data_IF_105252301835
#
_entry.id   IF_105252301835
#
_cell.length_a   1.000
_cell.length_b   1.000
_cell.length_c   1.000
_cell.angle_alpha   90.00
_cell.angle_beta   90.00
_cell.angle_gamma   90.00
#
_symmetry.space_group_name_H-M   'P 1'
#
loop_
_entity.id
_entity.type
_entity.pdbx_description
1 polymer ?
#
# COMPACT_ATOMS: atom_id res chain seq x y z
N UNK A 1 18.61 -7.71 -8.35
CA UNK A 1 18.05 -8.45 -9.87
C UNK A 1 17.18 -7.11 -10.41
N UNK A 2 17.79 -6.97 -11.96
CA UNK A 2 16.86 -5.74 -12.27
C UNK A 2 16.29 -6.16 -14.09
N UNK A 3 15.00 -5.47 -14.41
CA UNK A 3 14.54 -5.88 -15.32
C UNK A 3 14.05 -4.79 -16.03
N UNK A 4 14.67 -4.49 -17.22
CA UNK A 4 14.05 -3.24 -17.63
C UNK A 4 13.49 -3.45 -19.36
N UNK A 5 12.77 -2.72 -19.75
CA UNK A 5 11.84 -2.05 -20.92
C UNK A 5 11.60 -3.52 -21.87
N UNK A 6 11.19 -4.42 -21.30
CA UNK A 6 10.38 -6.02 -21.31
C UNK A 6 9.32 -5.35 -21.84
N UNK A 7 9.38 -5.04 -23.18
CA UNK A 7 7.92 -4.66 -24.24
C UNK A 7 6.80 -6.23 -24.45
N UNK A 8 7.42 -7.11 -24.42
CA UNK A 8 6.64 -8.33 -24.70
C UNK A 8 5.89 -9.25 -23.59
N UNK A 9 6.69 -9.03 -22.26
CA UNK A 9 6.41 -10.33 -21.13
C UNK A 9 4.86 -9.27 -20.68
N UNK A 10 4.30 -10.15 -20.31
CA UNK A 10 2.55 -9.86 -19.71
C UNK A 10 2.55 -10.07 -17.86
N UNK A 11 3.60 -11.22 -17.93
CA UNK A 11 4.36 -11.43 -16.40
C UNK A 11 5.73 -11.77 -16.22
N UNK A 12 6.19 -11.39 -15.00
CA UNK A 12 8.14 -11.82 -14.83
C UNK A 12 8.36 -13.09 -14.39
N UNK A 13 7.41 -13.80 -13.36
CA UNK A 13 7.64 -14.92 -12.78
C UNK A 13 6.28 -16.13 -12.40
N UNK A 14 6.72 -17.08 -13.28
CA UNK A 14 5.45 -17.93 -12.14
C UNK A 14 5.50 -18.60 -10.97
N UNK A 15 4.64 -18.51 -10.20
CA UNK A 15 4.34 -19.47 -8.91
C UNK A 15 5.40 -19.90 -8.30
N UNK A 16 6.21 -20.97 -9.05
CA UNK A 16 7.39 -22.13 -9.18
C UNK A 16 8.27 -21.20 -9.18
N UNK A 17 8.87 -20.13 -10.13
CA UNK A 17 10.05 -19.48 -10.14
C UNK A 17 10.04 -18.91 -8.76
N UNK A 18 8.78 -17.70 -8.57
CA UNK A 18 8.60 -17.24 -7.49
C UNK A 18 9.47 -17.77 -5.90
N UNK A 19 9.05 -18.94 -6.02
CA UNK A 19 9.35 -19.89 -5.00
C UNK A 19 10.67 -19.65 -4.86
N UNK A 20 11.42 -20.21 -6.15
CA UNK A 20 12.97 -20.18 -5.84
C UNK A 20 13.17 -19.70 -5.61
N UNK A 21 13.33 -17.90 -5.87
CA UNK A 21 13.70 -16.68 -5.65
C UNK A 21 13.95 -16.25 -4.23
N UNK A 22 14.16 -17.12 -3.33
CA UNK A 22 14.04 -16.98 -1.84
C UNK A 22 15.00 -16.34 -1.23
N UNK A 23 16.28 -16.24 -2.25
CA UNK A 23 17.62 -15.82 -2.30
C UNK A 23 17.69 -14.10 -2.67
N UNK A 24 16.37 -13.34 -3.40
CA UNK A 24 16.79 -12.26 -3.80
C UNK A 24 17.04 -11.38 -2.85
N UNK A 25 17.69 -10.40 -3.14
CA UNK A 25 17.22 -8.67 -2.27
C UNK A 25 16.90 -7.76 -2.14
N UNK A 26 17.31 -7.44 -3.99
CA UNK A 26 17.04 -6.18 -4.55
C UNK A 26 16.34 -6.91 -5.92
N UNK A 27 14.83 -6.45 -5.85
CA UNK A 27 14.09 -6.01 -7.44
C UNK A 27 13.85 -4.73 -7.78
N UNK A 28 14.21 -4.30 -8.89
CA UNK A 28 13.84 -3.25 -9.78
C UNK A 28 12.88 -3.68 -11.15
N UNK A 29 12.38 -3.74 -11.19
CA UNK A 29 11.34 -3.49 -12.97
C UNK A 29 10.72 -2.12 -13.30
N UNK A 30 11.32 -1.76 -14.49
CA UNK A 30 10.95 -0.65 -15.00
C UNK A 30 11.06 -1.02 -16.97
N UNK A 31 9.84 0.27 -16.93
CA UNK A 31 9.63 0.56 -18.21
C UNK A 31 9.55 -0.83 -19.32
N UNK A 32 8.39 -1.76 -18.26
CA UNK A 32 8.38 -2.91 -18.96
C UNK A 32 6.35 -2.76 -19.20
N UNK A 33 6.35 -1.73 -20.50
CA UNK A 33 5.05 -1.49 -20.91
C UNK A 33 3.30 -2.63 -21.07
N UNK A 34 3.70 -3.97 -21.51
CA UNK A 34 3.12 -4.85 -21.39
C UNK A 34 2.75 -5.75 -19.94
N UNK A 35 3.65 -5.75 -19.23
CA UNK A 35 3.40 -6.30 -17.81
C UNK A 35 1.81 -6.18 -17.17
N UNK A 36 1.28 -7.26 -16.78
CA UNK A 36 0.03 -7.06 -16.60
C UNK A 36 0.00 -7.18 -14.64
N UNK A 37 0.86 -8.27 -14.19
CA UNK A 37 1.09 -8.93 -13.42
C UNK A 37 3.03 -9.09 -13.29
N UNK A 38 3.38 -9.18 -11.68
CA UNK A 38 4.50 -9.61 -11.63
C UNK A 38 5.15 -10.88 -11.66
N UNK A 39 3.79 -12.00 -11.26
CA UNK A 39 4.01 -13.29 -10.65
C UNK A 39 2.66 -14.00 -11.01
N UNK A 40 2.41 -14.65 -12.29
CA UNK A 40 1.58 -15.47 -13.24
C UNK A 40 1.11 -16.53 -12.29
N UNK A 41 0.61 -16.88 -11.57
CA UNK A 41 -0.03 -18.27 -10.42
C UNK A 41 -1.13 -18.83 -11.17
N UNK A 42 -1.00 -18.90 -12.30
CA UNK A 42 -2.19 -19.69 -13.26
C UNK A 42 -1.39 -21.25 -13.07
N UNK A 43 -1.31 -22.13 -11.92
CA UNK A 43 -0.95 -23.20 -11.56
C UNK A 43 -2.49 -24.27 -11.09
N UNK A 44 -2.70 -25.10 -11.69
CA UNK A 44 -3.65 -25.96 -11.57
C UNK A 44 -3.00 -27.10 -10.97
N UNK A 45 -2.54 -26.83 -9.61
CA UNK A 45 -2.12 -27.80 -8.57
C UNK A 45 -3.12 -28.03 -7.90
N UNK A 46 -3.98 -29.20 -8.08
CA UNK A 46 -4.93 -30.12 -7.28
C UNK A 46 -3.96 -30.41 -6.76
N UNK A 47 -4.00 -30.02 -5.31
CA UNK A 47 -4.03 -30.64 -3.92
C UNK A 47 -4.43 -30.27 -2.84
N UNK A 48 -5.43 -30.52 -2.42
CA UNK A 48 -6.11 -30.24 -0.85
C UNK A 48 -5.33 -30.15 0.13
N UNK A 49 -4.29 -28.71 0.49
CA UNK A 49 -3.87 -28.78 1.87
C UNK A 49 -4.38 -27.25 2.62
N UNK A 50 -4.40 -27.19 3.49
CA UNK A 50 -5.25 -26.81 4.43
C UNK A 50 -3.86 -25.67 5.24
N UNK A 51 -3.51 -24.91 4.72
CA UNK A 51 -3.04 -23.22 4.20
C UNK A 51 -2.79 -22.47 3.25
N UNK A 52 -3.13 -21.34 3.47
CA UNK A 52 -3.13 -20.12 2.37
C UNK A 52 -1.26 -20.20 2.17
N UNK A 53 -1.07 -20.99 1.04
CA UNK A 53 -0.09 -20.95 -0.01
C UNK A 53 0.81 -19.79 0.40
N UNK A 54 2.19 -19.84 0.99
CA UNK A 54 2.64 -18.39 1.11
C UNK A 54 4.22 -17.92 0.10
N UNK A 55 4.05 -16.89 -0.70
CA UNK A 55 5.08 -16.70 -1.04
C UNK A 55 6.27 -15.96 -0.65
N UNK A 56 7.43 -16.28 -0.02
CA UNK A 56 8.04 -15.78 0.83
C UNK A 56 9.72 -15.39 0.02
N UNK A 57 9.69 -14.23 -0.05
CA UNK A 57 10.84 -13.34 -0.15
C UNK A 57 11.66 -13.06 0.81
N UNK A 58 12.57 -14.09 1.96
CA UNK A 58 13.01 -13.93 3.25
C UNK A 58 13.96 -12.87 3.51
N UNK A 59 14.98 -12.73 2.11
CA UNK A 59 16.23 -11.68 2.06
C UNK A 59 15.43 -10.67 0.96
N UNK A 60 14.57 -10.27 0.93
CA UNK A 60 14.34 -9.20 0.12
C UNK A 60 13.86 -8.05 1.08
N UNK A 61 14.96 -6.75 0.62
CA UNK A 61 15.39 -5.77 1.31
C UNK A 61 14.88 -4.22 0.82
N UNK A 62 14.60 -4.24 -0.97
CA UNK A 62 14.10 -3.49 -1.91
C UNK A 62 13.21 -4.39 -3.08
N UNK A 63 12.36 -3.41 -3.29
CA UNK A 63 11.21 -3.44 -4.36
C UNK A 63 10.86 -2.52 -5.07
N UNK A 64 11.05 -2.46 -5.74
CA UNK A 64 10.98 -0.96 -6.89
C UNK A 64 10.44 -1.66 -8.30
N UNK A 65 9.20 -0.90 -8.63
CA UNK A 65 8.29 -1.30 -9.36
C UNK A 65 8.13 0.41 -9.92
N UNK A 66 8.71 0.94 -11.33
CA UNK A 66 8.43 1.90 -12.04
C UNK A 66 7.93 2.13 -13.44
N UNK A 67 7.00 2.62 -13.84
CA UNK A 67 6.68 2.86 -15.28
C UNK A 67 6.09 1.68 -16.16
N UNK A 68 5.21 1.19 -15.45
CA UNK A 68 4.40 -0.10 -15.71
C UNK A 68 2.92 0.45 -16.16
N UNK A 69 2.70 0.91 -17.38
CA UNK A 69 0.98 1.81 -17.92
C UNK A 69 0.13 0.72 -17.49
N UNK A 70 0.38 -0.79 -17.90
CA UNK A 70 -0.35 -1.91 -17.76
C UNK A 70 -0.67 -2.88 -16.71
N UNK A 71 0.29 -2.60 -15.76
CA UNK A 71 0.92 -3.03 -14.11
C UNK A 71 -0.58 -3.14 -13.42
N UNK A 72 -1.05 -4.11 -13.35
CA UNK A 72 -2.47 -4.49 -12.00
C UNK A 72 -2.35 -4.62 -10.90
N UNK A 73 -1.39 -5.76 -10.41
CA UNK A 73 -1.61 -6.29 -9.27
C UNK A 73 0.49 -6.83 -9.13
N UNK A 74 0.59 -6.98 -7.98
CA UNK A 74 2.08 -7.58 -7.91
C UNK A 74 1.84 -9.05 -8.74
N UNK A 75 0.80 -9.66 -7.48
CA UNK A 75 0.14 -11.23 -8.32
C UNK A 75 -1.02 -11.46 -8.01
N UNK A 76 -1.85 -12.06 -9.19
CA UNK A 76 -2.85 -12.81 -9.06
C UNK A 76 -3.15 -14.14 -8.07
N UNK A 77 -4.02 -14.25 -7.57
CA UNK A 77 -4.43 -15.72 -6.61
C UNK A 77 -4.48 -15.51 -5.18
N UNK A 78 -4.05 -17.08 -5.29
CA UNK A 78 -4.36 -17.82 -3.48
C UNK A 78 -3.66 -17.48 -2.59
N UNK A 79 -2.26 -17.37 -2.90
CA UNK A 79 -1.08 -16.87 -1.94
C UNK A 79 -1.11 -15.36 -1.24
N UNK A 80 -0.50 -16.06 -0.45
CA UNK A 80 -0.08 -14.65 0.75
C UNK A 80 1.41 -13.88 0.62
N UNK A 81 1.52 -12.75 0.73
CA UNK A 81 3.11 -12.26 -0.01
C UNK A 81 3.35 -12.35 1.75
N UNK A 82 5.03 -12.76 1.73
CA UNK A 82 6.16 -12.31 2.98
C UNK A 82 6.72 -12.57 2.48
N UNK A 83 7.36 -10.78 2.77
CA UNK A 83 8.59 -10.10 2.70
C UNK A 83 9.16 -9.67 4.20
N UNK A 84 9.34 -10.45 4.72
CA UNK A 84 10.19 -10.22 6.34
C UNK A 84 11.13 -9.09 6.97
N UNK A 85 11.95 -9.39 5.61
CA UNK A 85 13.40 -8.11 5.22
C UNK A 85 12.87 -6.80 4.55
N UNK A 86 11.77 -6.37 3.98
CA UNK A 86 11.58 -5.72 2.87
C UNK A 86 11.12 -4.53 4.14
N UNK A 87 12.19 -3.33 3.63
CA UNK A 87 12.85 -1.69 3.96
C UNK A 87 12.10 -1.26 3.23
N UNK A 88 12.18 -0.68 1.33
CA UNK A 88 11.64 0.09 1.02
C UNK A 88 10.70 -1.17 -0.11
N UNK A 89 9.81 -0.26 -0.50
CA UNK A 89 8.82 -0.54 -1.71
C UNK A 89 8.32 0.97 -2.30
N UNK A 90 8.82 1.03 -3.42
CA UNK A 90 8.40 2.05 -4.40
C UNK A 90 7.54 1.30 -5.50
N UNK A 91 6.86 2.41 -5.80
CA UNK A 91 5.59 1.89 -6.64
C UNK A 91 5.72 3.14 -8.09
N UNK A 92 6.02 3.76 -9.18
CA UNK A 92 5.92 4.88 -9.71
C UNK A 92 5.02 4.74 -10.71
N UNK A 93 4.04 5.38 -11.55
CA UNK A 93 3.97 5.38 -12.55
C UNK A 93 3.36 4.05 -13.05
N UNK A 94 2.50 3.51 -12.16
CA UNK A 94 1.63 2.34 -12.45
C UNK A 94 0.48 3.01 -12.07
N UNK A 95 -0.22 3.21 -13.17
CA UNK A 95 -1.77 3.90 -12.93
C UNK A 95 -2.75 3.10 -12.59
N UNK A 96 -2.52 1.96 -13.56
CA UNK A 96 -3.56 1.18 -13.63
C UNK A 96 -4.13 -0.03 -12.02
N UNK A 97 -2.84 0.09 -11.33
CA UNK A 97 -2.89 -1.16 -10.21
C UNK A 97 -3.43 -0.70 -9.41
N UNK A 98 -4.48 -1.63 -8.66
CA UNK A 98 -5.31 -1.01 -7.84
C UNK A 98 -4.79 -1.86 -6.63
N UNK A 99 -4.44 -3.27 -6.92
CA UNK A 99 -4.10 -3.65 -5.24
C UNK A 99 -2.89 -4.37 -5.52
N UNK A 100 -1.86 -4.38 -4.49
CA UNK A 100 -1.02 -5.42 -4.21
C UNK A 100 -0.86 -6.63 -4.95
N UNK A 101 -2.37 -7.16 -3.94
CA UNK A 101 -2.30 -8.68 -4.37
C UNK A 101 -3.75 -9.32 -4.62
N UNK A 102 -3.85 -9.48 -5.75
CA UNK A 102 -5.31 -9.73 -6.10
C UNK A 102 -6.09 -11.28 -5.58
N UNK A 103 -6.97 -11.57 -5.15
CA UNK A 103 -8.19 -12.86 -5.12
C UNK A 103 -8.90 -12.61 -6.23
N UNK A 104 -8.99 -13.97 -6.97
CA UNK A 104 -9.76 -14.64 -7.53
C UNK A 104 -11.10 -15.00 -6.92
N UNK A 105 -12.02 -14.04 -5.62
CA UNK A 105 -13.29 -14.45 -5.77
C UNK A 105 -13.77 -13.45 -5.79
N UNK A 106 -14.97 -13.57 -6.62
CA UNK A 106 -15.85 -12.96 -7.25
C UNK A 106 -16.20 -11.72 -5.79
N UNK A 107 -15.68 -10.15 -6.57
CA UNK A 107 -16.73 -9.01 -6.39
C UNK A 107 -18.19 -9.75 -6.50
N UNK A 108 -18.65 -9.63 -5.81
CA UNK A 108 -20.39 -10.54 -6.33
C UNK A 108 -20.95 -9.27 -6.18
N UNK A 109 -21.28 -9.04 -7.80
CA UNK A 109 -22.67 -8.62 -8.62
C UNK A 109 -23.49 -9.25 -7.69
N UNK A 110 -24.74 -8.59 -7.17
CA UNK A 110 -25.81 -9.10 -6.46
C UNK A 110 -25.82 -9.45 -5.18
N UNK A 111 -25.73 -8.59 -4.58
CA UNK A 111 -27.04 -8.56 -3.48
C UNK A 111 -27.70 -6.80 -3.25
N UNK A 112 -28.79 -6.98 -3.63
CA UNK A 112 -29.70 -5.53 -3.38
C UNK A 112 -29.93 -5.13 -1.68
N UNK A 113 -28.69 -4.29 -0.90
CA UNK A 113 -28.85 -3.52 0.00
C UNK A 113 -27.75 -2.14 -0.33
N UNK A 114 -28.38 -0.98 0.07
CA UNK A 114 -27.64 -0.13 0.40
C UNK A 114 -26.88 0.29 1.73
N UNK A 115 -25.21 -0.23 1.72
CA UNK A 115 -24.71 -0.17 2.20
C UNK A 115 -23.08 0.08 1.62
N UNK A 116 -22.32 1.07 1.50
CA UNK A 116 -20.87 1.63 0.84
C UNK A 116 -19.92 0.77 0.38
N UNK A 117 -20.23 0.43 -0.86
CA UNK A 117 -19.69 -0.38 -1.56
C UNK A 117 -17.78 -0.76 -1.59
N UNK A 118 -17.44 -1.50 -1.09
CA UNK A 118 -16.15 -2.19 -0.58
C UNK A 118 -14.67 -1.48 -1.70
N UNK A 119 -14.49 -0.05 -1.38
CA UNK A 119 -13.37 0.36 -2.27
C UNK A 119 -12.22 -0.78 -2.63
N UNK A 120 -11.69 -1.09 -3.34
CA UNK A 120 -10.52 -1.75 -3.87
C UNK A 120 -9.40 -1.28 -2.83
N UNK A 121 -8.18 -1.73 -1.89
CA UNK A 121 -8.14 -2.01 -1.12
C UNK A 121 -6.27 -2.17 -1.36
N UNK A 122 -5.13 -1.39 -1.22
CA UNK A 122 -4.18 -1.55 -1.58
C UNK A 122 -3.39 -2.90 -1.34
N UNK A 123 -2.79 -2.51 0.37
CA UNK A 123 -2.52 -3.76 0.87
C UNK A 123 -3.56 -4.16 1.55
N UNK A 124 -4.02 -5.44 1.11
CA UNK A 124 -5.12 -6.25 1.42
C UNK A 124 -4.53 -7.08 3.06
N UNK A 125 -4.92 -8.30 3.36
CA UNK A 125 -4.65 -8.70 4.83
C UNK A 125 -3.49 -9.88 4.20
N UNK A 126 -3.42 -10.57 2.97
CA UNK A 126 -2.48 -11.43 2.64
C UNK A 126 -1.27 -10.48 2.13
N UNK A 127 -1.02 -9.24 2.48
CA UNK A 127 0.19 -8.51 2.35
C UNK A 127 1.26 -8.49 3.40
N UNK A 128 2.21 -9.26 4.22
CA UNK A 128 2.81 -8.97 4.98
C UNK A 128 4.28 -8.36 5.23
N UNK A 129 4.66 -7.20 5.35
CA UNK A 129 5.43 -6.37 5.29
C UNK A 129 6.31 -5.92 6.80
N UNK A 130 6.15 -6.60 7.74
CA UNK A 130 6.93 -6.51 9.22
C UNK A 130 7.86 -5.39 9.22
N UNK A 131 8.43 -5.18 8.60
CA UNK A 131 9.76 -4.51 8.46
C UNK A 131 9.70 -3.37 7.31
N UNK A 132 8.98 -2.79 7.06
CA UNK A 132 8.91 -1.93 6.17
C UNK A 132 9.29 -0.44 6.83
N UNK A 133 10.10 -0.03 6.09
CA UNK A 133 10.48 1.19 6.74
C UNK A 133 10.71 2.67 5.71
N UNK A 134 10.41 2.65 4.46
CA UNK A 134 10.19 3.82 3.51
C UNK A 134 9.17 3.03 2.68
N UNK A 135 7.99 3.83 2.12
CA UNK A 135 7.12 3.48 1.31
C UNK A 135 7.01 4.67 0.15
N UNK A 136 6.74 4.20 -1.08
CA UNK A 136 6.39 5.30 -1.78
C UNK A 136 5.77 4.83 -3.23
N UNK A 137 4.60 5.30 -3.19
CA UNK A 137 3.59 5.24 -3.87
C UNK A 137 3.06 6.81 -4.88
N UNK A 138 3.59 6.96 -6.20
CA UNK A 138 3.36 7.70 -7.20
C UNK A 138 3.11 7.46 -8.37
N UNK A 139 2.17 8.23 -9.06
CA UNK A 139 1.31 8.61 -10.51
C UNK A 139 0.46 7.10 -10.24
N UNK A 140 -0.19 6.93 -9.03
CA UNK A 140 -1.15 5.66 -8.97
C UNK A 140 -2.48 6.09 -9.55
N UNK A 141 -2.96 6.10 -10.47
CA UNK A 141 -4.66 7.31 -10.91
C UNK A 141 -5.25 6.35 -10.05
N UNK A 142 -5.62 4.71 -10.33
CA UNK A 142 -6.43 4.25 -9.44
C UNK A 142 -6.16 3.92 -8.03
N UNK A 143 -5.42 4.36 -7.29
CA UNK A 143 -5.15 4.19 -6.34
C UNK A 143 -6.53 5.10 -5.28
N UNK A 144 -7.35 4.64 -4.84
CA UNK A 144 -8.33 4.64 -4.40
C UNK A 144 -8.09 4.74 -2.50
N UNK A 145 -7.66 4.18 -1.95
CA UNK A 145 -7.08 3.54 -0.81
C UNK A 145 -5.62 2.32 -0.83
N UNK A 146 -5.42 2.73 0.50
CA UNK A 146 -4.03 2.42 0.59
C UNK A 146 -4.14 0.99 1.67
N UNK A 147 -4.65 1.29 2.58
CA UNK A 147 -4.69 0.54 3.57
C UNK A 147 -6.39 -0.10 4.03
N UNK A 148 -6.39 -1.43 4.94
CA UNK A 148 -7.65 -1.98 5.57
C UNK A 148 -8.25 -0.76 6.24
N UNK A 149 -9.49 -0.69 6.98
CA UNK A 149 -9.97 -0.15 7.89
C UNK A 149 -9.15 -0.17 9.03
N UNK A 150 -8.67 -0.66 9.55
CA UNK A 150 -7.92 -1.55 10.21
C UNK A 150 -6.63 -2.00 9.96
N UNK A 151 -5.44 -1.55 10.18
CA UNK A 151 -4.11 -2.37 10.26
C UNK A 151 -4.15 -3.55 11.37
N UNK A 152 -4.56 -4.49 10.76
CA UNK A 152 -4.07 -5.76 11.45
C UNK A 152 -3.18 -6.48 11.12
N UNK A 153 -2.40 -7.07 12.39
CA UNK A 153 -1.13 -7.72 12.59
C UNK A 153 0.31 -7.17 12.15
N UNK A 154 1.58 -7.72 12.54
CA UNK A 154 2.90 -7.12 12.55
C UNK A 154 3.24 -6.15 11.32
N UNK A 155 2.49 -6.38 10.13
CA UNK A 155 2.62 -5.89 9.20
C UNK A 155 2.70 -3.95 9.33
N UNK A 156 3.69 -2.90 8.97
CA UNK A 156 3.96 -1.54 9.05
C UNK A 156 4.14 -0.84 10.08
N UNK A 157 4.62 -2.03 10.69
CA UNK A 157 4.56 -1.19 12.67
C UNK A 157 5.96 -0.29 12.83
N UNK A 158 6.45 -0.95 11.77
CA UNK A 158 8.29 0.08 11.25
C UNK A 158 8.53 1.37 10.19
N UNK A 159 6.97 1.70 9.57
CA UNK A 159 7.38 2.63 8.65
C UNK A 159 7.28 3.65 9.48
N UNK A 160 8.33 4.07 8.88
CA UNK A 160 9.13 5.63 9.35
C UNK A 160 8.54 6.79 8.22
N UNK A 161 8.82 6.39 6.81
CA UNK A 161 8.77 7.54 5.71
C UNK A 161 7.40 7.09 4.88
N UNK A 162 6.45 7.52 4.42
CA UNK A 162 5.47 7.67 3.20
C UNK A 162 5.44 8.71 2.59
N UNK A 163 5.68 8.42 1.17
CA UNK A 163 5.62 9.17 0.35
C UNK A 163 4.36 9.11 -0.83
N UNK A 164 3.82 10.16 -0.92
CA UNK A 164 2.67 9.53 -2.10
C UNK A 164 2.69 11.07 -2.68
N UNK A 165 2.61 11.10 -4.56
CA UNK A 165 2.36 11.66 -4.98
C UNK A 165 1.31 11.55 -6.24
N UNK A 166 0.70 12.59 -6.98
CA UNK A 166 0.31 12.52 -7.98
C UNK A 166 -0.56 11.21 -8.16
N UNK A 167 -1.48 10.94 -7.46
CA UNK A 167 -2.81 10.10 -7.36
C UNK A 167 -4.42 10.70 -7.20
N UNK A 168 -4.87 10.52 -8.60
CA UNK A 168 -5.79 11.42 -8.30
C UNK A 168 -6.88 10.94 -7.83
N UNK A 169 -7.45 9.71 -7.21
CA UNK A 169 -8.50 9.01 -7.41
C UNK A 169 -8.21 8.67 -5.47
N UNK A 170 -7.02 8.98 -4.73
CA UNK A 170 -6.75 8.61 -3.66
C UNK A 170 -7.49 9.89 -2.36
N UNK A 171 -8.36 9.17 -1.54
CA UNK A 171 -9.06 9.89 -0.53
C UNK A 171 -8.63 10.20 0.73
N UNK A 172 -7.68 9.16 1.49
CA UNK A 172 -6.92 9.53 2.41
C UNK A 172 -5.79 8.51 2.54
N UNK A 173 -5.23 8.93 3.18
CA UNK A 173 -3.60 8.62 3.04
C UNK A 173 -3.39 7.18 4.67
N UNK A 174 -4.38 7.49 5.30
CA UNK A 174 -4.50 6.74 6.27
C UNK A 174 -5.82 6.16 7.03
N UNK A 175 -6.01 5.45 7.84
CA UNK A 175 -7.39 5.14 8.29
C UNK A 175 -7.27 5.59 9.40
N UNK A 176 -8.81 5.99 10.21
CA UNK A 176 -8.63 6.52 11.46
C UNK A 176 -8.17 5.51 12.59
N UNK A 177 -7.68 4.48 12.52
CA UNK A 177 -7.33 4.07 13.34
C UNK A 177 -6.00 3.30 13.34
N UNK A 178 -5.29 4.05 12.85
CA UNK A 178 -3.93 3.45 12.39
C UNK A 178 -2.70 4.24 13.70
N UNK A 179 -3.37 5.23 14.21
CA UNK A 179 -2.22 5.88 14.89
C UNK A 179 -1.21 5.19 15.89
N UNK A 180 -2.49 4.35 16.36
CA UNK A 180 -1.45 3.57 17.88
C UNK A 180 -0.50 2.77 16.99
N UNK A 181 -0.55 2.53 15.85
CA UNK A 181 0.29 1.83 15.55
C UNK A 181 1.58 2.24 14.40
N UNK A 182 1.88 3.73 14.06
CA UNK A 182 2.45 4.95 13.29
C UNK A 182 3.51 5.10 14.52
N UNK A 183 3.96 4.82 15.30
CA UNK A 183 4.77 5.28 16.67
C UNK A 183 6.24 5.70 15.79
N UNK A 184 6.59 5.20 14.64
CA UNK A 184 8.15 5.33 13.67
C UNK A 184 7.91 6.05 13.19
N UNK A 185 6.72 6.79 12.32
CA UNK A 185 6.26 7.46 11.29
C UNK A 185 7.01 8.75 11.43
N UNK A 186 7.94 9.25 10.74
CA UNK A 186 9.03 10.70 11.43
C UNK A 186 8.24 11.32 9.47
N UNK A 187 8.34 10.93 8.85
CA UNK A 187 8.33 11.77 7.62
C UNK A 187 6.87 11.32 6.77
N UNK A 188 6.05 12.26 6.44
CA UNK A 188 4.99 12.35 5.46
C UNK A 188 4.53 13.07 4.35
N UNK A 189 5.72 12.70 3.35
CA UNK A 189 5.30 13.62 2.04
C UNK A 189 4.04 13.32 0.95
N UNK A 190 3.52 14.17 0.57
CA UNK A 190 2.52 14.06 0.07
C UNK A 190 1.65 15.54 -1.07
N UNK A 191 1.97 14.78 -2.51
CA UNK A 191 2.50 15.95 -3.43
C UNK A 191 1.60 15.51 -4.51
N UNK A 192 0.72 16.82 -5.01
CA UNK A 192 -0.11 16.55 -6.08
C UNK A 192 -1.22 15.67 -6.18
N UNK A 193 -2.07 15.42 -5.16
CA UNK A 193 -3.05 14.55 -5.13
C UNK A 193 -4.61 15.39 -4.79
N UNK A 194 -5.15 15.65 -5.90
CA UNK A 194 -6.26 16.12 -6.52
C UNK A 194 -7.62 16.21 -5.71
N UNK A 195 -7.71 14.90 -5.47
CA UNK A 195 -8.78 14.28 -4.43
C UNK A 195 -8.67 14.19 -2.75
N UNK A 196 -7.39 14.22 -2.79
CA UNK A 196 -6.83 14.07 -1.20
C UNK A 196 -8.01 15.06 -0.67
N UNK A 197 -8.63 14.58 0.57
CA UNK A 197 -9.48 15.26 1.27
C UNK A 197 -8.97 15.34 2.80
N UNK A 198 -8.54 14.76 3.25
CA UNK A 198 -7.67 14.70 4.61
C UNK A 198 -6.50 13.38 4.46
N UNK A 199 -5.49 13.51 5.63
CA UNK A 199 -4.65 12.58 5.39
C UNK A 199 -5.55 11.23 6.12
N UNK A 200 -6.25 11.68 7.51
CA UNK A 200 -6.69 10.40 8.15
C UNK A 200 -8.14 10.52 7.80
N UNK A 201 -8.97 8.76 7.23
CA UNK A 201 -10.14 8.95 7.47
C UNK A 201 -10.61 9.79 8.70
N UNK A 202 -12.25 9.66 8.66
CA UNK A 202 -12.84 10.20 9.68
C UNK A 202 -12.98 9.56 10.36
N UNK A 203 -13.71 9.85 11.92
CA UNK A 203 -13.86 8.71 12.68
C UNK A 203 -15.49 8.24 12.43
N UNK A 204 -16.16 7.59 12.40
CA UNK A 204 -17.27 7.18 12.46
C UNK A 204 -18.11 7.26 14.23
N UNK A 205 -18.89 7.83 14.10
CA UNK A 205 -19.89 8.55 15.21
C UNK A 205 -20.10 6.79 16.48
N UNK A 206 -19.78 5.81 15.85
CA UNK A 206 -20.81 4.69 16.67
C UNK A 206 -18.97 4.00 17.31
N UNK A 207 -17.99 4.65 17.23
CA UNK A 207 -16.91 4.49 18.02
C UNK A 207 -16.92 5.59 19.03
N UNK A 208 -17.89 5.46 20.20
CA UNK A 208 -17.81 6.67 21.54
C UNK A 208 -16.51 6.03 22.32
N UNK A 209 -15.79 4.96 22.39
CA UNK A 209 -15.29 4.58 23.40
C UNK A 209 -13.90 4.86 23.21
N UNK A 210 -13.03 5.42 22.15
CA UNK A 210 -11.48 5.95 21.95
C UNK A 210 -11.51 7.70 21.78
N UNK A 211 -11.94 8.39 22.55
CA UNK A 211 -11.58 9.95 22.71
C UNK A 211 -10.38 10.22 22.57
N UNK A 212 -9.25 9.31 21.88
CA UNK A 212 -7.63 9.76 22.04
C UNK A 212 -7.32 10.55 21.62
N UNK A 213 -6.43 11.84 21.76
CA UNK A 213 -5.88 12.89 20.71
C UNK A 213 -4.70 12.08 19.79
N UNK A 214 -4.84 12.24 17.98
CA UNK A 214 -4.04 11.69 17.69
C UNK A 214 -2.69 12.25 17.97
N UNK A 215 -1.50 11.59 18.43
CA UNK A 215 -0.45 11.77 18.86
C UNK A 215 0.77 11.03 17.87
N UNK A 216 1.49 11.64 16.85
CA UNK A 216 2.60 11.37 16.37
C UNK A 216 3.70 11.54 16.71
N UNK A 217 4.54 10.93 17.93
CA UNK A 217 5.17 11.63 18.36
C UNK A 217 6.75 11.69 17.90
N UNK A 218 6.61 10.68 16.73
CA UNK A 218 8.18 10.48 15.97
C UNK A 218 8.14 11.19 15.08
N UNK A 219 7.04 11.95 14.36
CA UNK A 219 6.79 12.87 13.20
C UNK A 219 7.76 14.38 13.01
N UNK A 220 8.84 14.28 12.39
CA UNK A 220 9.57 15.14 12.18
C UNK A 220 9.71 16.28 11.01
N UNK A 221 9.22 15.73 9.84
CA UNK A 221 8.65 16.11 8.57
C UNK A 221 8.00 15.51 8.09
N UNK A 222 6.85 16.95 7.60
CA UNK A 222 5.84 16.54 6.70
C UNK A 222 5.51 18.01 5.78
N UNK A 223 5.44 17.28 4.64
CA UNK A 223 5.39 18.10 3.54
C UNK A 223 3.51 17.78 2.51
N UNK A 224 3.10 18.79 2.56
CA UNK A 224 2.13 18.77 1.68
C UNK A 224 1.99 19.78 0.73
N UNK A 225 2.17 19.37 -0.77
CA UNK A 225 1.98 20.20 -1.49
C UNK A 225 1.03 20.17 -2.60
N UNK A 226 -0.01 21.50 -3.20
CA UNK A 226 -0.62 21.45 -4.49
C UNK A 226 -1.96 20.40 -4.28
N UNK A 227 -2.40 20.29 -2.68
CA UNK A 227 -3.81 19.36 -2.22
C UNK A 227 -5.11 20.03 -2.25
N UNK A 228 -5.62 20.34 -3.72
CA UNK A 228 -6.83 21.53 -3.73
C UNK A 228 -8.05 21.10 -2.89
N UNK A 229 -7.98 19.59 -3.07
CA UNK A 229 -9.27 19.35 -2.17
C UNK A 229 -9.35 19.17 -0.10
N UNK A 230 -7.86 19.45 0.01
CA UNK A 230 -7.73 18.93 1.51
C UNK A 230 -7.93 20.11 2.46
N UNK A 231 -9.05 19.67 3.33
CA UNK A 231 -9.49 20.70 4.22
C UNK A 231 -9.06 20.21 5.68
N UNK A 232 -8.85 19.45 5.83
CA UNK A 232 -8.43 19.09 7.27
C UNK A 232 -6.84 18.03 7.05
N UNK A 233 -6.08 17.99 8.34
CA UNK A 233 -5.79 16.80 8.82
C UNK A 233 -6.02 15.60 9.07
N UNK A 234 -7.10 15.76 9.75
CA UNK A 234 -8.02 14.76 10.45
C UNK A 234 -9.72 15.64 10.39
N UNK A 235 -10.38 14.81 9.54
CA UNK A 235 -11.42 15.38 9.37
C UNK A 235 -12.07 14.82 10.61
N UNK A 236 -12.61 15.28 11.79
CA UNK A 236 -13.36 15.53 12.97
C UNK A 236 -13.08 16.64 14.08
N UNK A 237 -13.96 16.70 14.71
CA UNK A 237 -13.91 17.63 16.11
C UNK A 237 -12.74 17.40 17.05
N UNK A 238 -12.05 16.53 16.72
CA UNK A 238 -10.79 16.46 17.62
C UNK A 238 -9.88 17.00 17.47
N UNK A 239 -9.06 17.61 18.48
CA UNK A 239 -7.54 18.34 18.68
C UNK A 239 -6.47 17.31 18.46
N UNK A 240 -6.30 17.66 17.07
CA UNK A 240 -5.02 16.63 16.24
C UNK A 240 -3.77 17.13 17.33
N UNK A 241 -3.20 16.69 18.05
CA UNK A 241 -1.87 17.22 18.60
C UNK A 241 -1.11 16.97 17.97
N UNK A 242 -0.03 17.53 17.19
CA UNK A 242 1.27 17.23 16.72
C UNK A 242 2.07 18.04 17.62
N UNK A 243 2.66 16.61 18.08
CA UNK A 243 3.73 17.01 19.19
C UNK A 243 5.27 17.29 18.10
N UNK A 244 4.90 18.43 17.70
CA UNK A 244 6.38 18.70 16.41
C UNK A 244 8.04 19.07 17.72
N UNK A 245 8.84 18.17 17.80
CA UNK A 245 9.92 18.87 18.63
C UNK A 245 10.25 19.77 17.36
N UNK A 246 10.30 21.03 18.26
CA UNK A 246 11.55 22.39 18.08
C UNK A 246 11.75 22.51 16.26
N UNK A 247 10.79 23.29 15.61
CA UNK A 247 11.57 23.08 14.16
C UNK A 247 12.50 24.26 14.13
N UNK A 248 13.70 24.32 12.96
CA UNK A 248 14.43 25.10 12.62
C UNK A 248 13.67 25.00 11.58
N UNK A 249 12.73 26.02 10.75
CA UNK A 249 12.43 26.66 9.19
C UNK A 249 13.58 26.65 7.78
N UNK A 250 13.78 26.11 7.11
CA UNK A 250 14.78 26.14 5.78
C UNK A 250 14.02 25.98 4.71
#
# INVERSE_FOLDING_TARGET
>A
MKVQNCENLRFLFSSSVAKALGQIKEVEIANCRLMEEIIDVQEEELEEVAAADTLEFPLLTSLSLEEMPNLRTFSYGKYCIHCPSLIRLTIVGCPKMITFSSFEGKQQSMTGDNSDFSLPVFFNERVHFPNLEELELSSMCELKRIWPNQLHGPSFSKLESITVGRCENLLHVFPSNSVDRLHSLNKIEVVECPSLEALFEPISLSDEKRRKPLVLSALKKMKLMNLPRMRDILKSDFKVTLVFPRWKWT
#
